data_IF_422562608232
#
_entry.id   IF_422562608232
#
_cell.length_a   1.000
_cell.length_b   1.000
_cell.length_c   1.000
_cell.angle_alpha   90.00
_cell.angle_beta   90.00
_cell.angle_gamma   90.00
#
_symmetry.space_group_name_H-M   'P 1'
#
loop_
_entity.id
_entity.type
_entity.pdbx_description
1 polymer ?
#
# COMPACT_ATOMS: atom_id res chain seq x y z
N UNK A 1 16.65 -3.41 5.63
CA UNK A 1 17.32 -4.85 5.64
C UNK A 1 16.04 -5.45 5.34
N UNK A 2 15.87 -6.30 4.05
CA UNK A 2 14.57 -7.39 3.75
C UNK A 2 14.09 -8.25 4.49
N UNK A 3 12.87 -8.38 4.66
CA UNK A 3 12.12 -9.79 4.81
C UNK A 3 12.12 -10.12 3.72
N UNK A 4 13.10 -11.59 3.32
CA UNK A 4 12.92 -12.56 2.80
C UNK A 4 11.99 -13.59 3.34
N UNK A 5 10.60 -13.67 2.69
CA UNK A 5 10.28 -15.10 2.82
C UNK A 5 10.99 -16.41 2.72
N UNK A 6 11.03 -16.55 3.89
CA UNK A 6 11.16 -18.39 3.32
C UNK A 6 9.68 -19.38 3.95
N UNK A 7 9.32 -20.28 3.48
CA UNK A 7 8.60 -20.70 3.80
C UNK A 7 8.37 -21.67 4.94
N UNK A 8 7.54 -21.60 5.86
CA UNK A 8 7.00 -22.30 7.02
C UNK A 8 6.95 -21.53 7.58
N UNK A 9 5.91 -20.62 8.34
CA UNK A 9 5.54 -20.15 9.97
C UNK A 9 3.99 -19.36 9.30
N UNK A 10 3.48 -19.44 10.51
CA UNK A 10 2.19 -19.05 10.58
C UNK A 10 1.94 -17.73 10.38
N UNK A 11 1.73 -16.83 9.28
CA UNK A 11 2.35 -15.63 8.72
C UNK A 11 1.12 -15.01 9.33
N UNK A 12 1.60 -14.04 10.79
CA UNK A 12 0.55 -13.32 11.65
C UNK A 12 0.95 -11.90 11.18
N UNK A 13 0.37 -11.86 10.37
CA UNK A 13 -0.05 -10.77 9.37
C UNK A 13 -0.65 -9.52 10.64
N UNK A 14 0.24 -8.36 10.32
CA UNK A 14 0.36 -7.81 11.99
C UNK A 14 -1.23 -6.96 11.79
N UNK A 15 -2.08 -6.38 12.24
CA UNK A 15 -3.26 -5.71 12.45
C UNK A 15 -3.01 -4.26 12.09
N UNK A 16 -1.80 -3.67 11.98
CA UNK A 16 -1.05 -2.39 11.85
C UNK A 16 0.15 -2.60 10.75
N UNK A 17 -0.15 -1.63 9.62
CA UNK A 17 1.31 -1.29 9.01
C UNK A 17 1.10 0.14 9.07
N UNK A 18 2.93 0.45 8.95
CA UNK A 18 3.05 2.13 9.03
C UNK A 18 4.52 1.81 8.39
N UNK A 19 5.11 3.07 7.91
CA UNK A 19 6.36 3.65 6.72
C UNK A 19 6.56 5.04 7.14
N UNK A 20 7.82 5.17 7.40
CA UNK A 20 8.43 6.46 7.54
C UNK A 20 7.30 7.35 6.29
N UNK A 21 7.32 8.47 6.35
CA UNK A 21 7.26 9.27 5.61
C UNK A 21 7.72 9.54 4.16
N UNK A 22 8.91 9.45 4.42
CA UNK A 22 10.08 9.28 3.18
C UNK A 22 10.09 8.18 2.33
N UNK A 23 9.37 6.93 2.93
CA UNK A 23 9.09 5.98 2.22
C UNK A 23 7.87 5.83 0.82
N UNK A 24 7.06 7.23 1.29
CA UNK A 24 5.74 7.11 0.59
C UNK A 24 5.58 8.66 0.23
N UNK A 25 6.93 9.45 -0.43
CA UNK A 25 7.16 10.77 -0.78
C UNK A 25 5.88 11.42 -1.29
N UNK A 26 5.70 12.93 -1.81
CA UNK A 26 4.54 13.27 -2.45
C UNK A 26 4.42 12.86 -3.62
N UNK A 27 3.65 12.36 -4.35
CA UNK A 27 3.26 11.85 -5.49
C UNK A 27 3.01 10.45 -5.24
N UNK A 28 3.40 9.88 -4.54
CA UNK A 28 3.61 8.51 -4.43
C UNK A 28 2.58 7.52 -3.43
N UNK A 29 2.70 6.00 -4.10
CA UNK A 29 1.80 5.16 -3.25
C UNK A 29 2.71 4.00 -2.77
N UNK A 30 2.22 3.75 -1.19
CA UNK A 30 3.10 1.98 -1.34
C UNK A 30 1.66 0.84 -1.12
N UNK A 31 1.80 0.14 -1.40
CA UNK A 31 0.94 -1.33 -0.85
C UNK A 31 1.05 -2.09 0.05
N UNK A 32 0.26 -1.94 1.32
CA UNK A 32 0.39 -3.15 2.49
C UNK A 32 -0.60 -4.02 2.55
N UNK A 33 -0.63 -5.26 3.40
CA UNK A 33 -1.51 -6.10 4.21
C UNK A 33 -1.49 -5.82 5.56
N UNK A 34 -2.82 -6.22 6.05
CA UNK A 34 -3.18 -5.84 7.25
C UNK A 34 -3.89 -7.36 7.82
N UNK A 35 -4.17 -7.55 9.27
CA UNK A 35 -5.19 -8.57 9.62
C UNK A 35 -6.45 -7.42 10.00
N UNK A 36 -7.97 -7.87 9.56
CA UNK A 36 -8.70 -6.56 9.64
C UNK A 36 -10.04 -7.38 9.68
N UNK A 37 -10.52 -7.49 11.38
CA UNK A 37 -11.65 -8.65 11.23
C UNK A 37 -11.97 -10.09 11.19
N UNK A 38 -10.33 -10.34 11.17
CA UNK A 38 -9.94 -12.06 11.51
C UNK A 38 -9.37 -11.88 9.72
N UNK A 39 -9.93 -10.97 8.73
CA UNK A 39 -9.60 -10.94 7.23
C UNK A 39 -8.28 -10.53 6.72
N UNK A 40 -7.40 -11.41 5.83
CA UNK A 40 -6.88 -10.58 5.41
C UNK A 40 -6.90 -9.68 4.59
N UNK A 41 -6.73 -8.07 4.46
CA UNK A 41 -7.22 -7.38 3.68
C UNK A 41 -5.80 -6.52 2.94
N UNK A 42 -5.54 -6.44 1.59
CA UNK A 42 -4.83 -5.46 1.40
C UNK A 42 -5.50 -3.94 0.86
N UNK A 43 -4.61 -3.03 1.14
CA UNK A 43 -4.72 -1.86 1.63
C UNK A 43 -3.69 -0.92 0.77
N UNK A 44 -3.60 0.17 0.60
CA UNK A 44 -2.67 1.11 0.34
C UNK A 44 -2.95 2.43 0.58
N UNK A 45 -1.35 3.16 1.01
CA UNK A 45 -1.47 5.08 1.28
C UNK A 45 -1.04 5.20 -0.60
N UNK A 46 -1.73 6.50 -0.39
CA UNK A 46 -0.98 7.78 -1.20
C UNK A 46 -0.91 9.34 -0.03
N UNK A 47 0.29 9.57 -0.69
CA UNK A 47 0.90 10.76 -0.06
C UNK A 47 0.62 11.88 -1.74
N UNK A 48 -0.87 12.54 -1.18
CA UNK A 48 -1.17 13.21 -2.17
C UNK A 48 -1.22 15.00 -1.15
N UNK A 49 -0.54 15.34 -2.33
CA UNK A 49 0.04 17.21 -2.10
C UNK A 49 1.05 17.16 -0.57
N UNK A 50 1.72 16.28 0.23
CA UNK A 50 2.58 16.34 1.37
C UNK A 50 1.57 15.56 2.78
N UNK A 51 0.18 14.87 2.12
CA UNK A 51 -0.78 14.38 3.02
C UNK A 51 -1.07 12.97 2.64
N UNK A 52 -0.66 11.82 3.90
CA UNK A 52 -1.28 10.58 3.46
C UNK A 52 -2.23 10.46 3.71
N UNK A 53 -2.87 9.61 2.57
CA UNK A 53 -4.31 8.53 2.83
C UNK A 53 -4.33 7.21 2.76
N UNK A 54 -5.23 6.67 3.39
CA UNK A 54 -4.73 5.34 3.18
C UNK A 54 -6.62 4.58 2.85
N UNK A 55 -6.13 3.46 2.15
CA UNK A 55 -7.69 3.14 1.85
C UNK A 55 -7.63 1.23 1.61
N UNK A 56 -8.76 0.63 1.84
CA UNK A 56 -8.15 -1.12 1.82
C UNK A 56 -9.03 -0.85 -0.06
N UNK A 57 -8.26 -1.95 0.06
CA UNK A 57 -7.83 -2.14 -1.88
C UNK A 57 -9.05 -3.12 -2.06
N UNK A 58 -10.26 -2.91 -1.42
CA UNK A 58 -11.88 -4.21 -1.87
C UNK A 58 -12.59 -3.49 -2.64
N UNK A 59 -12.89 -4.04 -3.78
CA UNK A 59 -14.17 -3.64 -4.42
C UNK A 59 -15.49 -4.28 -3.56
N UNK A 60 -16.87 -3.70 -3.08
CA UNK A 60 -17.76 -4.21 -2.59
C UNK A 60 -18.65 -5.20 -3.61
N UNK A 61 -18.28 -4.71 -4.73
CA UNK A 61 -19.23 -5.38 -5.67
C UNK A 61 -18.88 -6.54 -6.18
N UNK A 62 -17.31 -6.84 -6.70
CA UNK A 62 -16.73 -7.95 -7.58
C UNK A 62 -15.85 -8.72 -6.48
N UNK A 63 -15.37 -7.82 -5.40
CA UNK A 63 -14.54 -8.77 -4.74
C UNK A 63 -13.09 -8.93 -5.06
N UNK A 64 -12.98 -7.85 -6.21
CA UNK A 64 -11.80 -7.81 -6.84
C UNK A 64 -11.05 -6.74 -6.19
N UNK A 65 -9.54 -7.00 -6.34
CA UNK A 65 -8.75 -5.03 -5.57
C UNK A 65 -9.64 -4.19 -6.90
N UNK A 66 -9.77 -2.49 -6.22
CA UNK A 66 -9.44 -1.74 -7.07
C UNK A 66 -7.88 -1.27 -7.50
N UNK A 67 -7.25 -2.22 -8.17
CA UNK A 67 -5.89 -2.44 -8.34
C UNK A 67 -6.11 -1.20 -9.61
N UNK A 68 -5.70 -0.03 -8.77
CA UNK A 68 -5.09 1.46 -9.15
C UNK A 68 -4.04 1.18 -10.40
N UNK A 69 -4.44 0.86 -11.99
CA UNK A 69 -2.90 1.84 -13.11
C UNK A 69 -1.87 1.15 -12.57
N UNK A 70 -1.24 -0.03 -13.11
CA UNK A 70 0.61 0.49 -12.59
C UNK A 70 1.09 1.78 -11.99
N UNK A 71 1.49 1.91 -11.44
CA UNK A 71 1.93 2.92 -10.86
C UNK A 71 3.49 3.08 -11.77
N UNK A 72 2.73 3.44 -12.78
CA UNK A 72 3.69 4.32 -13.66
C UNK A 72 4.55 5.88 -13.38
N UNK A 73 5.54 5.92 -13.09
CA UNK A 73 6.15 6.67 -12.72
C UNK A 73 6.06 8.13 -13.37
N UNK A 74 5.26 9.28 -13.38
CA UNK A 74 5.55 10.75 -13.76
C UNK A 74 7.19 11.22 -14.02
N UNK A 75 7.84 10.64 -14.01
CA UNK A 75 9.16 11.33 -14.17
C UNK A 75 9.26 12.67 -15.60
N UNK A 76 8.58 13.34 -15.25
CA UNK A 76 8.97 14.59 -15.85
C UNK A 76 8.83 15.60 -15.15
N UNK A 77 10.14 15.52 -15.08
CA UNK A 77 10.39 17.25 -14.49
C UNK A 77 10.01 17.94 -15.73
N UNK A 78 9.16 18.71 -15.38
CA UNK A 78 9.15 20.29 -16.24
C UNK A 78 9.32 21.63 -15.43
N UNK A 79 10.52 21.69 -15.45
CA UNK A 79 11.26 22.66 -14.91
C UNK A 79 9.99 23.61 -16.34
N UNK A 80 9.25 24.17 -14.83
CA UNK A 80 9.01 26.16 -14.81
C UNK A 80 8.28 26.78 -13.58
#
# INVERSE_FOLDING_TARGET
>A
MKAAGIAGDLMVHPGVWSAPLCEVPPGHSAKFHILWRERLVEGFVVNFGGRPYAYVNYCIHAGTPLDWWPNESSTTSAAF
#
